data_IF_311864790586
#
_entry.id   IF_311864790586
#
_cell.length_a   1.000
_cell.length_b   1.000
_cell.length_c   1.000
_cell.angle_alpha   90.00
_cell.angle_beta   90.00
_cell.angle_gamma   90.00
#
_symmetry.space_group_name_H-M   'P 1'
#
loop_
_entity.id
_entity.type
_entity.pdbx_description
1 polymer ?
#
# COMPACT_ATOMS: atom_id res chain seq x y z
N UNK A 1 21.33 35.82 -24.19
CA UNK A 1 20.29 36.47 -24.17
C UNK A 1 19.44 35.20 -23.17
N UNK A 2 18.89 35.33 -21.93
CA UNK A 2 17.81 34.61 -20.98
C UNK A 2 16.57 34.42 -21.83
N UNK A 3 16.60 33.73 -22.35
CA UNK A 3 15.46 32.99 -22.83
C UNK A 3 14.12 32.58 -22.39
N UNK A 4 14.34 32.53 -20.68
CA UNK A 4 13.49 31.93 -20.15
C UNK A 4 13.10 33.38 -19.09
N UNK A 5 13.71 34.44 -18.81
CA UNK A 5 13.04 35.42 -18.29
C UNK A 5 12.31 36.32 -19.42
N UNK A 6 12.10 35.73 -20.75
CA UNK A 6 11.25 36.62 -21.79
C UNK A 6 9.59 35.87 -21.56
N UNK A 7 9.92 34.91 -21.02
CA UNK A 7 8.41 34.22 -20.60
C UNK A 7 6.97 34.72 -19.98
N UNK A 8 5.92 34.37 -20.26
CA UNK A 8 4.83 35.20 -19.60
C UNK A 8 5.25 34.54 -18.19
N UNK A 9 4.50 35.65 -16.68
CA UNK A 9 4.46 35.19 -15.71
C UNK A 9 3.56 33.83 -15.49
N UNK A 10 2.32 33.81 -16.42
CA UNK A 10 1.33 31.99 -15.96
C UNK A 10 2.63 31.13 -16.42
N UNK A 11 3.47 31.30 -17.47
CA UNK A 11 4.06 29.98 -18.07
C UNK A 11 5.28 29.98 -16.68
N UNK A 12 5.44 31.01 -16.35
CA UNK A 12 7.27 30.29 -15.05
C UNK A 12 6.55 30.32 -14.08
N UNK A 13 5.36 30.48 -13.25
CA UNK A 13 4.09 29.70 -12.53
C UNK A 13 4.00 28.73 -12.90
N UNK A 14 3.15 28.17 -13.59
CA UNK A 14 3.38 26.69 -14.18
C UNK A 14 4.76 25.82 -14.08
N UNK A 15 6.19 26.68 -14.67
CA UNK A 15 7.33 26.09 -14.55
C UNK A 15 7.51 25.69 -12.98
N UNK A 16 7.41 26.59 -12.35
CA UNK A 16 8.06 26.68 -10.82
C UNK A 16 7.17 25.78 -9.64
N UNK A 17 5.52 25.67 -10.66
CA UNK A 17 5.13 24.44 -9.91
C UNK A 17 5.23 23.19 -10.09
N UNK A 18 6.28 22.87 -10.81
CA UNK A 18 6.99 21.31 -10.62
C UNK A 18 7.77 21.21 -9.89
N UNK A 19 8.94 22.54 -10.05
CA UNK A 19 9.76 22.22 -8.88
C UNK A 19 9.60 21.96 -7.40
N UNK A 20 10.43 21.55 -6.37
CA UNK A 20 9.97 22.04 -5.41
C UNK A 20 10.28 22.94 -4.39
N UNK A 21 9.64 23.19 -3.49
CA UNK A 21 9.09 24.67 -3.06
C UNK A 21 10.77 25.32 -2.99
N UNK A 22 11.98 24.41 -2.42
CA UNK A 22 12.89 25.21 -1.80
C UNK A 22 13.65 25.43 -3.15
N UNK A 23 13.77 25.13 -4.71
CA UNK A 23 14.51 25.10 -5.73
C UNK A 23 13.58 26.15 -6.16
N UNK A 24 12.63 26.16 -6.38
CA UNK A 24 11.64 27.43 -6.31
C UNK A 24 11.99 28.65 -5.83
N UNK A 25 12.06 28.70 -4.63
CA UNK A 25 12.64 29.69 -3.41
C UNK A 25 13.64 30.11 -4.41
N UNK A 26 14.85 29.46 -4.31
CA UNK A 26 16.17 29.40 -4.59
C UNK A 26 16.44 30.26 -6.20
N UNK A 27 15.06 30.51 -7.16
CA UNK A 27 15.28 31.03 -8.13
C UNK A 27 14.96 32.66 -7.61
N UNK A 28 14.64 32.94 -6.50
CA UNK A 28 14.42 34.44 -6.30
C UNK A 28 15.87 35.12 -6.49
N UNK A 29 17.25 34.80 -6.75
CA UNK A 29 18.22 35.29 -6.55
C UNK A 29 18.49 35.64 -7.58
N UNK A 30 17.78 35.13 -9.03
CA UNK A 30 18.15 35.39 -10.57
C UNK A 30 17.62 36.95 -10.82
N UNK A 31 16.33 37.63 -10.14
CA UNK A 31 15.98 38.81 -10.18
C UNK A 31 15.12 38.98 -9.33
N UNK A 32 14.18 40.17 -9.34
CA UNK A 32 13.27 40.64 -8.57
C UNK A 32 11.46 39.94 -9.20
N UNK A 33 11.20 40.04 -10.54
CA UNK A 33 10.46 39.13 -10.85
C UNK A 33 10.20 37.45 -10.34
N UNK A 34 11.40 37.28 -10.41
CA UNK A 34 11.24 35.48 -9.80
C UNK A 34 10.92 35.36 -8.13
N UNK A 35 11.15 36.79 -7.58
CA UNK A 35 10.97 36.92 -6.22
C UNK A 35 9.55 37.06 -6.32
N UNK A 36 8.87 38.33 -6.55
CA UNK A 36 7.53 37.98 -7.00
C UNK A 36 6.94 36.78 -7.42
N UNK A 37 7.41 36.23 -8.23
CA UNK A 37 6.35 34.71 -8.98
C UNK A 37 6.52 33.80 -7.80
N UNK A 38 7.83 33.76 -6.83
CA UNK A 38 7.99 32.51 -5.92
C UNK A 38 6.94 32.80 -4.73
N UNK A 39 5.91 34.29 -4.55
CA UNK A 39 4.89 34.34 -3.69
C UNK A 39 3.41 34.35 -4.21
N UNK A 40 3.77 34.10 -5.60
CA UNK A 40 2.17 34.05 -6.30
C UNK A 40 2.21 32.45 -6.81
N UNK A 41 2.65 31.28 -6.04
CA UNK A 41 2.68 29.68 -5.90
C UNK A 41 1.38 29.19 -5.51
N UNK A 42 0.91 28.27 -6.08
CA UNK A 42 -0.41 27.89 -4.98
C UNK A 42 -0.20 26.21 -4.88
N UNK A 43 0.77 25.92 -5.50
CA UNK A 43 1.39 24.71 -4.79
C UNK A 43 2.98 24.52 -3.99
N UNK A 44 2.61 23.98 -2.77
CA UNK A 44 3.87 24.08 -1.99
C UNK A 44 3.69 22.64 -1.64
N UNK A 45 5.24 22.17 -2.31
CA UNK A 45 5.59 20.81 -1.59
C UNK A 45 7.27 21.12 -0.54
N UNK A 46 6.72 20.85 0.39
CA UNK A 46 7.90 20.84 1.76
C UNK A 46 8.48 18.90 1.68
N UNK A 47 9.42 19.00 1.99
CA UNK A 47 10.29 17.75 2.20
C UNK A 47 10.91 18.02 2.85
N UNK A 48 11.77 17.78 4.26
CA UNK A 48 12.67 17.67 5.23
C UNK A 48 13.94 17.01 4.49
N UNK A 49 13.75 15.79 3.53
CA UNK A 49 15.10 15.09 3.30
C UNK A 49 15.74 15.73 2.47
N UNK A 50 15.01 16.60 1.46
CA UNK A 50 15.78 17.33 0.60
C UNK A 50 16.44 18.74 1.29
N UNK A 51 16.55 18.22 3.23
CA UNK A 51 17.17 20.09 3.53
C UNK A 51 18.12 19.15 4.56
N UNK A 52 18.24 17.71 4.60
CA UNK A 52 18.95 16.86 4.85
C UNK A 52 20.53 16.98 4.58
N UNK A 53 21.55 17.14 4.81
CA UNK A 53 23.00 16.96 4.37
C UNK A 53 23.53 15.42 4.43
N UNK A 54 24.01 15.53 3.23
CA UNK A 54 24.30 13.60 3.22
C UNK A 54 25.34 12.90 4.09
N UNK A 55 25.39 13.80 5.44
CA UNK A 55 26.58 13.34 6.29
C UNK A 55 26.35 13.15 7.71
N UNK A 56 24.88 13.23 7.90
CA UNK A 56 24.59 13.69 9.14
C UNK A 56 23.71 12.78 9.82
N UNK A 57 23.24 12.04 10.59
CA UNK A 57 22.14 11.27 11.18
C UNK A 57 21.21 12.30 11.87
N UNK A 58 20.14 12.71 11.50
CA UNK A 58 19.34 13.74 12.33
C UNK A 58 19.83 14.45 13.04
N UNK A 59 20.11 15.81 12.53
CA UNK A 59 20.61 16.78 13.06
C UNK A 59 19.50 17.52 13.38
N UNK A 60 18.77 17.24 14.85
CA UNK A 60 17.62 18.49 15.30
C UNK A 60 17.50 19.93 15.23
N UNK A 61 18.97 20.67 14.75
CA UNK A 61 19.38 21.84 14.22
C UNK A 61 18.40 21.74 12.73
N UNK A 62 18.95 21.27 12.19
CA UNK A 62 18.36 21.05 11.10
C UNK A 62 16.61 21.07 10.59
N UNK A 63 16.15 19.95 11.18
CA UNK A 63 14.49 20.28 11.63
C UNK A 63 14.22 21.41 12.20
N UNK A 64 14.52 22.19 12.99
CA UNK A 64 14.23 23.72 13.10
C UNK A 64 14.28 24.50 12.32
N UNK A 65 15.84 24.49 11.87
CA UNK A 65 16.00 25.18 10.10
C UNK A 65 14.95 25.10 9.05
N UNK A 66 14.47 23.66 9.08
CA UNK A 66 13.34 23.47 7.86
C UNK A 66 11.97 24.35 8.60
N UNK A 67 11.39 23.66 9.91
CA UNK A 67 10.21 24.57 9.86
C UNK A 67 9.90 25.97 9.73
N UNK A 68 11.33 26.68 10.43
CA UNK A 68 11.14 27.97 10.12
C UNK A 68 11.46 28.80 9.12
N UNK A 69 12.06 27.98 7.66
CA UNK A 69 11.60 27.91 6.76
C UNK A 69 10.18 28.20 5.83
N UNK A 70 10.11 27.08 6.43
CA UNK A 70 8.23 26.71 5.60
C UNK A 70 7.64 28.23 6.53
N UNK A 71 7.50 28.32 8.09
CA UNK A 71 6.88 29.23 8.60
C UNK A 71 7.23 30.41 7.76
N UNK A 72 7.98 31.07 7.33
CA UNK A 72 8.66 32.44 6.76
C UNK A 72 7.93 32.25 5.77
N UNK A 73 8.23 31.09 4.03
CA UNK A 73 7.17 31.35 3.27
C UNK A 73 5.59 31.39 3.49
N UNK A 74 5.05 30.43 4.51
CA UNK A 74 3.84 30.31 4.61
C UNK A 74 3.38 32.16 4.95
N UNK A 75 4.31 32.66 6.10
CA UNK A 75 3.79 34.16 6.55
C UNK A 75 3.73 34.90 5.57
N UNK A 76 5.41 35.03 4.15
CA UNK A 76 5.26 36.15 3.50
C UNK A 76 3.77 36.18 2.14
N UNK A 77 3.54 34.83 2.14
CA UNK A 77 2.40 34.26 1.31
C UNK A 77 0.99 34.99 1.20
N UNK A 78 0.44 35.84 0.57
CA UNK A 78 -0.79 36.40 0.72
C UNK A 78 -1.83 36.07 0.11
N UNK A 79 -0.99 35.76 -1.46
CA UNK A 79 -2.20 35.99 -2.89
C UNK A 79 -1.43 34.91 -3.96
N UNK A 80 -2.08 34.36 -4.50
CA UNK A 80 -3.14 33.72 -4.83
C UNK A 80 -3.41 32.56 -3.56
N UNK A 81 -4.88 31.94 -3.34
CA UNK A 81 -4.83 30.81 -2.24
C UNK A 81 -4.24 29.63 -2.13
N UNK A 82 -3.82 28.86 -1.63
CA UNK A 82 -2.89 27.88 -1.65
C UNK A 82 -4.13 26.54 -1.82
N UNK A 83 -3.79 25.58 -3.31
CA UNK A 83 -4.60 24.73 -3.53
C UNK A 83 -3.91 23.06 -3.29
N UNK A 84 -2.65 23.29 -2.75
CA UNK A 84 -1.62 21.92 -2.42
C UNK A 84 -0.95 22.53 -2.10
N UNK A 85 -1.04 21.82 -0.20
CA UNK A 85 0.11 21.58 0.37
C UNK A 85 0.55 20.23 0.70
N UNK A 86 1.50 19.87 0.79
CA UNK A 86 2.35 18.74 1.26
C UNK A 86 3.50 18.96 2.13
N UNK A 87 3.69 18.35 2.92
CA UNK A 87 4.35 18.52 4.21
C UNK A 87 5.21 16.94 4.83
N UNK A 88 6.24 16.69 4.29
CA UNK A 88 7.07 15.64 4.89
C UNK A 88 8.42 15.99 5.94
N UNK A 89 7.63 15.70 7.03
CA UNK A 89 8.75 15.96 8.10
C UNK A 89 8.63 15.19 9.69
N UNK A 90 10.04 15.13 10.25
CA UNK A 90 10.22 14.49 11.19
C UNK A 90 9.54 15.69 12.41
N UNK A 91 8.46 15.27 13.64
CA UNK A 91 8.28 16.26 14.41
C UNK A 91 9.07 15.64 15.89
N UNK A 92 9.11 17.23 16.37
CA UNK A 92 9.46 16.92 17.92
C UNK A 92 8.05 17.15 18.77
N UNK A 93 8.06 17.22 20.23
CA UNK A 93 6.51 17.60 21.24
C UNK A 93 6.61 18.96 20.96
N UNK A 94 7.74 19.76 20.83
CA UNK A 94 7.45 21.46 20.77
C UNK A 94 6.82 21.66 19.65
N UNK A 95 7.12 20.96 18.60
CA UNK A 95 6.87 21.72 17.00
C UNK A 95 5.26 21.50 16.61
N UNK A 96 4.38 21.24 17.74
CA UNK A 96 2.70 20.78 17.17
C UNK A 96 1.73 22.20 17.34
N UNK A 97 2.16 23.33 17.86
CA UNK A 97 1.61 24.40 17.86
C UNK A 97 2.03 25.05 16.25
N UNK A 98 3.76 25.12 15.84
CA UNK A 98 3.80 25.17 14.16
C UNK A 98 2.81 24.71 13.35
N UNK A 99 2.93 23.28 13.38
CA UNK A 99 1.94 22.35 12.47
C UNK A 99 0.66 22.93 12.49
N UNK A 100 -0.02 22.80 13.70
CA UNK A 100 -1.42 23.71 13.64
C UNK A 100 -1.32 25.21 12.93
N UNK A 101 -0.26 25.71 13.04
CA UNK A 101 -0.47 27.04 12.48
C UNK A 101 0.04 26.82 10.99
N UNK A 102 0.11 25.76 9.99
CA UNK A 102 0.52 25.43 9.31
C UNK A 102 -0.75 25.18 8.42
N UNK A 103 -1.64 23.82 8.88
CA UNK A 103 -2.60 24.12 8.13
C UNK A 103 -3.46 24.86 8.94
N UNK A 104 -3.76 25.85 9.55
CA UNK A 104 -4.95 26.72 9.39
C UNK A 104 -4.20 28.19 8.82
N UNK A 105 -2.81 28.11 8.30
CA UNK A 105 -2.38 29.19 7.54
C UNK A 105 -3.10 28.84 6.00
N UNK A 106 -2.83 27.40 5.32
CA UNK A 106 -3.25 26.84 4.32
C UNK A 106 -4.54 26.33 4.18
N UNK A 107 -5.29 26.23 4.96
CA UNK A 107 -6.93 25.58 5.22
C UNK A 107 -7.55 26.99 4.50
N UNK A 108 -7.91 27.42 3.26
CA UNK A 108 -8.68 28.01 2.51
C UNK A 108 -9.71 27.43 1.52
N UNK A 109 -10.36 28.42 1.01
CA UNK A 109 -11.56 28.14 0.51
C UNK A 109 -11.61 27.12 -0.90
N UNK A 110 -9.96 27.43 -1.40
CA UNK A 110 -9.71 26.59 -2.56
C UNK A 110 -8.68 25.32 -2.32
N UNK A 111 -8.41 24.73 -1.24
CA UNK A 111 -7.53 23.29 -1.13
C UNK A 111 -8.40 22.61 -1.64
N UNK A 112 -7.69 22.11 -2.88
CA UNK A 112 -7.90 20.50 -2.92
C UNK A 112 -6.79 19.46 -2.87
N UNK A 113 -5.67 20.32 -1.98
CA UNK A 113 -4.87 18.38 -1.39
C UNK A 113 -4.11 19.15 -0.12
N UNK A 114 -4.36 18.56 0.90
CA UNK A 114 -3.63 18.65 1.96
C UNK A 114 -2.92 17.23 1.84
N UNK A 115 -2.02 16.72 2.16
CA UNK A 115 -0.94 15.52 2.40
C UNK A 115 0.26 16.21 3.69
N UNK A 116 -0.29 15.36 4.42
CA UNK A 116 0.92 15.22 5.87
C UNK A 116 1.60 14.22 6.01
N UNK A 117 2.67 13.79 6.10
CA UNK A 117 3.76 12.85 6.03
C UNK A 117 4.81 13.39 7.49
N UNK A 118 4.11 12.88 8.54
CA UNK A 118 4.85 13.14 9.59
C UNK A 118 5.48 12.39 10.81
N UNK A 119 6.85 11.44 11.07
CA UNK A 119 7.23 10.98 11.55
C UNK A 119 7.59 11.47 12.69
N UNK A 120 8.06 10.40 13.75
CA UNK A 120 8.58 10.94 15.06
C UNK A 120 10.08 10.60 15.44
N UNK A 121 10.97 10.62 15.71
CA UNK A 121 11.98 10.30 16.30
C UNK A 121 11.73 9.68 17.57
N UNK A 122 11.08 10.09 18.48
CA UNK A 122 10.67 10.38 19.80
C UNK A 122 9.68 9.62 20.05
N UNK A 123 9.40 8.45 20.98
CA UNK A 123 7.59 7.81 21.56
C UNK A 123 7.50 8.86 22.29
N UNK A 124 6.92 9.90 21.95
CA UNK A 124 6.11 10.75 22.58
C UNK A 124 4.34 10.83 22.49
N UNK A 125 3.87 11.14 23.71
CA UNK A 125 2.63 11.09 24.01
C UNK A 125 1.67 11.96 23.47
N UNK A 126 2.72 13.42 23.15
CA UNK A 126 1.89 14.15 22.13
C UNK A 126 1.39 14.56 20.83
N UNK A 127 0.65 14.69 20.32
CA UNK A 127 -0.35 14.38 19.23
C UNK A 127 -0.79 15.86 18.82
N UNK A 128 -0.56 15.76 17.37
CA UNK A 128 -0.74 17.35 16.55
C UNK A 128 -2.23 16.89 16.33
N UNK A 129 -3.12 18.15 16.75
CA UNK A 129 -4.79 18.12 16.39
C UNK A 129 -5.28 18.82 15.18
N UNK A 130 -5.24 17.76 13.96
CA UNK A 130 -5.64 18.38 12.80
C UNK A 130 -7.38 19.45 13.10
N UNK A 131 -6.75 20.49 12.63
CA UNK A 131 -7.88 21.58 12.66
C UNK A 131 -9.31 21.06 12.11
N UNK A 132 -10.65 21.03 12.72
CA UNK A 132 -11.51 20.54 12.00
C UNK A 132 -12.17 21.21 10.54
N UNK A 133 -11.60 22.09 10.08
CA UNK A 133 -12.03 23.30 9.62
C UNK A 133 -11.49 22.27 7.71
N UNK A 134 -10.62 21.26 8.27
CA UNK A 134 -10.10 20.37 7.27
C UNK A 134 -10.90 19.68 6.96
N UNK A 135 -11.68 18.90 7.55
CA UNK A 135 -13.06 17.68 7.28
C UNK A 135 -14.52 18.50 7.19
N UNK A 136 -14.30 20.08 6.77
CA UNK A 136 -15.28 20.81 6.60
C UNK A 136 -14.81 21.38 5.24
N UNK A 137 -14.00 21.14 4.41
CA UNK A 137 -13.51 21.98 3.10
C UNK A 137 -13.96 21.07 2.13
N UNK A 138 -14.92 21.86 1.77
CA UNK A 138 -15.60 21.51 0.41
C UNK A 138 -15.04 21.29 -1.38
N UNK A 139 -13.80 22.43 -0.88
CA UNK A 139 -13.13 21.67 -2.43
C UNK A 139 -11.93 20.61 -1.78
N UNK A 140 -11.95 20.01 -0.79
CA UNK A 140 -10.71 19.48 -0.65
C UNK A 140 -10.91 17.78 -1.76
N UNK A 141 -10.06 17.47 -2.82
CA UNK A 141 -10.05 16.40 -3.29
C UNK A 141 -9.53 15.48 -3.01
N UNK A 142 -7.91 15.66 -2.14
CA UNK A 142 -7.39 14.96 -1.59
C UNK A 142 -7.01 15.12 0.05
N UNK A 143 -7.24 14.12 0.63
CA UNK A 143 -6.51 14.46 2.02
C UNK A 143 -5.42 12.88 2.14
N UNK A 144 -4.48 13.58 2.88
CA UNK A 144 -3.76 12.16 3.52
C UNK A 144 -3.20 12.56 4.51
N UNK A 145 -3.23 11.71 5.78
CA UNK A 145 -2.85 11.98 6.70
C UNK A 145 -1.82 10.76 7.51
N UNK A 146 -0.42 10.85 7.64
CA UNK A 146 0.33 9.90 8.20
C UNK A 146 1.27 10.14 9.01
N UNK A 147 1.27 9.25 10.42
CA UNK A 147 1.58 9.25 11.32
C UNK A 147 1.17 9.22 12.48
N UNK A 148 1.92 8.32 13.47
CA UNK A 148 1.70 8.02 14.66
C UNK A 148 1.40 9.27 15.86
N UNK A 149 1.67 10.50 15.75
CA UNK A 149 1.43 11.63 16.35
C UNK A 149 -0.07 12.64 15.42
N UNK A 150 -0.21 11.94 14.68
CA UNK A 150 -1.81 12.72 13.96
C UNK A 150 -2.79 12.53 14.70
N UNK A 151 -3.77 13.26 15.64
CA UNK A 151 -5.28 13.33 15.86
C UNK A 151 -6.50 14.09 15.25
N UNK A 152 -7.21 13.01 15.09
CA UNK A 152 -8.21 13.46 14.42
C UNK A 152 -9.26 13.98 15.39
N UNK A 153 -9.40 15.20 15.83
CA UNK A 153 -10.44 15.59 16.30
C UNK A 153 -11.70 14.81 16.25
N UNK A 154 -12.49 15.12 17.48
CA UNK A 154 -14.12 14.81 17.87
C UNK A 154 -15.01 16.27 16.86
N UNK A 155 -15.90 15.94 16.14
CA UNK A 155 -16.67 17.18 15.96
C UNK A 155 -16.97 18.21 17.38
N UNK A 156 -15.99 19.33 17.28
CA UNK A 156 -16.41 20.42 18.68
C UNK A 156 -18.00 20.37 19.22
N UNK A 157 -19.27 20.03 18.36
CA UNK A 157 -20.58 20.71 18.48
C UNK A 157 -21.15 19.95 17.43
N UNK A 158 -22.57 19.52 17.72
CA UNK A 158 -23.62 19.23 16.52
C UNK A 158 -23.52 19.87 15.51
N UNK A 159 -23.48 21.17 15.54
CA UNK A 159 -23.91 22.04 14.38
C UNK A 159 -22.26 22.13 13.25
N UNK A 160 -21.07 21.56 13.44
CA UNK A 160 -19.79 21.24 13.41
C UNK A 160 -19.63 19.87 12.71
N UNK A 161 -20.24 19.32 11.41
CA UNK A 161 -20.27 18.64 10.71
C UNK A 161 -19.45 18.23 9.83
N UNK A 162 -18.66 17.19 10.06
CA UNK A 162 -17.91 16.89 8.66
C UNK A 162 -18.65 16.77 6.89
N UNK A 163 -17.98 17.41 6.50
CA UNK A 163 -18.90 17.62 4.60
C UNK A 163 -17.65 17.79 3.73
N UNK A 164 -17.13 16.82 2.95
CA UNK A 164 -16.40 16.67 2.07
C UNK A 164 -16.67 16.37 1.04
N UNK A 165 -17.42 16.74 0.58
CA UNK A 165 -18.20 16.47 -1.04
C UNK A 165 -16.93 16.13 -2.66
N UNK A 166 -16.32 16.89 -2.36
CA UNK A 166 -15.28 16.74 -3.61
C UNK A 166 -14.29 15.64 -3.68
N UNK A 167 -14.56 15.41 -2.01
CA UNK A 167 -12.79 14.20 -1.45
C UNK A 167 -13.27 12.83 -2.53
N UNK A 168 -12.13 12.94 -3.43
CA UNK A 168 -11.65 11.72 -3.97
C UNK A 168 -10.76 10.70 -3.09
N UNK A 169 -10.04 11.05 -2.86
CA UNK A 169 -9.05 10.26 -1.89
C UNK A 169 -8.59 10.60 -0.65
N UNK A 170 -9.10 9.88 0.38
CA UNK A 170 -8.26 9.57 1.58
C UNK A 170 -7.60 8.06 1.82
N UNK A 171 -6.67 9.10 2.59
CA UNK A 171 -5.55 8.46 3.70
C UNK A 171 -5.21 8.05 4.21
N UNK A 172 -5.48 7.60 5.37
CA UNK A 172 -5.61 7.60 7.23
C UNK A 172 -4.51 6.61 7.40
N UNK A 173 -3.45 6.78 7.75
CA UNK A 173 -2.29 6.12 8.27
C UNK A 173 -1.47 6.07 9.45
N UNK A 174 -1.57 5.53 10.37
CA UNK A 174 -0.99 5.45 11.55
C UNK A 174 -1.51 6.67 12.68
N UNK A 175 -2.86 7.01 12.24
CA UNK A 175 -3.57 7.92 12.76
C UNK A 175 -4.04 7.84 14.39
N UNK A 176 -4.38 8.78 15.25
CA UNK A 176 -5.72 8.49 15.91
C UNK A 176 -6.69 9.69 16.20
N UNK A 177 -8.26 8.74 16.03
CA UNK A 177 -8.72 9.36 16.03
C UNK A 177 -9.32 9.18 17.25
N UNK A 178 -10.01 10.07 17.80
CA UNK A 178 -10.39 10.61 19.16
C UNK A 178 -11.89 10.25 20.04
N UNK A 179 -12.81 10.84 20.59
CA UNK A 179 -13.72 10.31 20.62
C UNK A 179 -14.89 10.45 19.69
N UNK A 180 -14.71 9.76 18.31
CA UNK A 180 -15.28 9.99 17.30
C UNK A 180 -15.19 8.71 16.48
N UNK A 181 -16.06 8.24 15.54
CA UNK A 181 -15.72 7.23 14.82
C UNK A 181 -15.27 7.56 13.48
N UNK A 182 -14.20 6.47 12.67
CA UNK A 182 -13.81 6.65 11.49
C UNK A 182 -15.37 6.37 10.49
N UNK A 183 -16.58 5.71 10.75
CA UNK A 183 -17.47 5.72 10.24
C UNK A 183 -18.02 7.02 9.36
N UNK A 184 -18.69 8.20 10.68
CA UNK A 184 -19.07 9.34 10.62
C UNK A 184 -18.21 10.37 9.60
N UNK A 185 -16.51 10.29 9.54
CA UNK A 185 -15.76 10.87 8.45
C UNK A 185 -16.23 10.30 7.19
N UNK A 186 -16.20 8.89 7.00
CA UNK A 186 -16.48 8.52 5.81
C UNK A 186 -18.45 8.43 5.34
N UNK A 187 -18.98 8.55 6.50
CA UNK A 187 -20.70 9.17 5.80
C UNK A 187 -20.77 10.11 5.24
N UNK A 188 -19.56 10.98 5.32
CA UNK A 188 -19.98 12.50 4.58
C UNK A 188 -18.86 12.50 3.28
N UNK A 189 -18.20 11.93 2.85
CA UNK A 189 -17.49 11.71 1.71
C UNK A 189 -18.03 10.72 0.55
N UNK A 190 -18.85 11.44 0.09
CA UNK A 190 -20.04 11.28 -0.95
C UNK A 190 -19.45 10.87 -2.28
N UNK A 191 -17.68 11.81 -3.24
CA UNK A 191 -17.23 11.24 -4.11
C UNK A 191 -16.13 10.12 -3.82
N UNK A 192 -15.70 9.53 -2.86
CA UNK A 192 -14.74 8.60 -2.68
C UNK A 192 -14.12 7.79 -3.69
N UNK A 193 -13.16 7.75 -3.87
CA UNK A 193 -12.39 6.57 -5.83
C UNK A 193 -11.64 6.04 -4.86
N UNK A 194 -10.69 6.65 -4.02
CA UNK A 194 -9.43 5.93 -3.47
C UNK A 194 -9.90 6.08 -1.67
N UNK A 195 -9.38 4.85 -1.01
CA UNK A 195 -9.59 4.87 0.43
C UNK A 195 -8.59 3.99 1.06
N UNK A 196 -7.58 4.45 2.02
CA UNK A 196 -6.17 3.63 2.36
C UNK A 196 -6.65 4.35 3.66
N UNK A 197 -6.81 3.04 4.09
CA UNK A 197 -6.79 2.88 5.96
C UNK A 197 -5.46 2.06 6.50
N UNK A 198 -4.38 2.06 7.07
CA UNK A 198 -3.54 1.77 8.01
C UNK A 198 -3.50 2.28 9.39
N UNK A 199 -3.33 1.26 9.80
CA UNK A 199 -2.92 1.50 11.45
C UNK A 199 -3.64 2.72 12.51
N UNK A 200 -5.31 2.57 12.17
CA UNK A 200 -6.01 3.78 12.42
C UNK A 200 -6.62 3.58 14.11
N UNK A 201 -5.83 4.02 14.97
CA UNK A 201 -6.22 4.15 16.62
C UNK A 201 -7.45 4.51 16.53
N UNK A 202 -8.62 4.23 17.22
CA UNK A 202 -9.83 5.04 17.78
C UNK A 202 -10.38 4.31 19.24
N UNK A 203 -10.81 5.13 20.39
CA UNK A 203 -11.42 4.52 21.47
C UNK A 203 -13.20 3.95 21.08
N UNK A 204 -13.02 3.14 21.11
CA UNK A 204 -13.84 1.81 20.92
C UNK A 204 -15.33 1.73 21.95
N UNK A 205 -16.20 3.15 21.18
CA UNK A 205 -18.03 2.50 21.46
C UNK A 205 -18.26 1.75 20.74
N UNK A 206 -18.05 1.91 19.30
CA UNK A 206 -18.71 1.67 18.44
C UNK A 206 -18.11 -0.32 17.68
N UNK A 207 -18.53 -0.89 17.12
CA UNK A 207 -18.01 -2.32 17.20
C UNK A 207 -17.74 -2.87 15.87
N UNK A 208 -18.05 -2.35 14.34
CA UNK A 208 -18.40 -1.90 13.25
C UNK A 208 -18.28 -0.94 12.36
N UNK A 209 -17.49 -1.76 11.27
CA UNK A 209 -16.89 -0.37 10.46
C UNK A 209 -17.75 -1.16 8.97
N UNK A 210 -18.30 -0.46 8.36
CA UNK A 210 -18.66 -0.64 7.07
C UNK A 210 -18.34 0.39 5.85
N UNK A 211 -17.89 -0.01 4.84
CA UNK A 211 -17.18 0.53 3.27
C UNK A 211 -18.30 0.16 2.76
N UNK A 212 -19.23 1.31 2.41
CA UNK A 212 -20.55 0.94 1.06
C UNK A 212 -20.16 2.12 0.54
N UNK A 213 -19.56 2.25 -0.46
CA UNK A 213 -19.44 3.17 -1.44
C UNK A 213 -19.51 2.85 -2.98
N UNK A 214 -20.27 3.32 -3.31
CA UNK A 214 -20.57 2.76 -4.88
C UNK A 214 -19.73 3.41 -6.07
N UNK A 215 -18.38 4.68 -6.01
CA UNK A 215 -17.86 5.50 -6.37
C UNK A 215 -16.45 4.84 -6.74
N UNK A 216 -16.38 3.82 -5.17
CA UNK A 216 -14.90 3.48 -4.77
C UNK A 216 -14.44 2.34 -5.76
N UNK A 217 -13.16 2.57 -6.37
CA UNK A 217 -12.67 2.49 -7.33
C UNK A 217 -11.47 1.60 -6.83
N UNK A 218 -10.63 1.94 -5.41
CA UNK A 218 -9.53 1.55 -4.73
C UNK A 218 -9.56 1.29 -3.00
N UNK A 219 -9.39 0.33 -2.44
CA UNK A 219 -9.43 0.18 -0.96
C UNK A 219 -8.32 -0.53 -0.69
N UNK A 220 -7.34 0.06 0.28
CA UNK A 220 -6.44 -0.64 1.25
C UNK A 220 -6.74 -0.65 2.06
N UNK A 221 -6.63 -1.70 3.02
CA UNK A 221 -7.24 -1.44 4.20
C UNK A 221 -6.10 -2.63 5.31
N UNK A 222 -5.77 -1.89 6.26
CA UNK A 222 -4.07 -2.41 6.81
C UNK A 222 -4.78 -2.36 8.58
N UNK A 223 -4.54 -3.44 9.14
CA UNK A 223 -4.75 -3.35 10.69
C UNK A 223 -3.86 -4.47 11.23
N UNK A 224 -3.31 -3.78 12.78
CA UNK A 224 -2.59 -4.63 13.76
C UNK A 224 -3.20 -4.60 15.11
N UNK A 225 -2.24 -5.48 15.53
CA UNK A 225 -2.66 -5.82 16.95
C UNK A 225 -3.57 -4.48 17.73
N UNK A 226 -4.94 -5.00 18.81
CA UNK A 226 -4.92 -4.15 19.29
C UNK A 226 -6.62 -3.38 19.39
N UNK A 227 -6.98 -3.42 17.92
CA UNK A 227 -8.17 -2.60 17.67
C UNK A 227 -9.31 -3.53 17.66
N UNK A 228 -10.37 -3.41 18.27
CA UNK A 228 -11.58 -4.14 18.47
C UNK A 228 -12.66 -3.93 18.31
N UNK A 229 -12.08 -4.14 16.76
CA UNK A 229 -13.50 -3.94 15.61
C UNK A 229 -13.69 -5.45 15.61
N UNK A 230 -15.08 -6.01 15.28
CA UNK A 230 -15.56 -6.60 15.96
C UNK A 230 -16.03 -7.16 14.53
N UNK A 231 -16.88 -6.47 13.47
CA UNK A 231 -17.93 -6.93 12.54
C UNK A 231 -17.12 -5.60 10.82
N UNK A 232 -16.39 -6.35 10.20
CA UNK A 232 -16.03 -5.41 8.62
C UNK A 232 -16.98 -5.53 7.93
N UNK A 233 -17.82 -5.03 7.41
CA UNK A 233 -18.14 -5.06 5.77
C UNK A 233 -17.93 -4.36 4.84
N UNK A 234 -17.82 -4.73 3.52
CA UNK A 234 -17.15 -4.41 2.50
C UNK A 234 -18.24 -4.38 1.13
N UNK A 235 -19.20 -3.37 1.11
CA UNK A 235 -19.69 -3.34 -0.13
C UNK A 235 -19.85 -2.49 -1.37
N UNK A 236 -18.83 -2.37 -2.35
CA UNK A 236 -18.50 -1.73 -2.90
C UNK A 236 -18.29 -2.30 -4.69
N UNK A 237 -19.35 -2.26 -5.60
CA UNK A 237 -19.59 -2.90 -6.91
C UNK A 237 -18.72 -2.52 -8.14
N UNK A 238 -17.97 -0.73 -7.72
CA UNK A 238 -17.15 -0.59 -8.52
C UNK A 238 -16.00 -0.96 -8.01
N UNK A 239 -15.18 -1.62 -7.25
CA UNK A 239 -14.11 -1.71 -6.73
C UNK A 239 -13.15 -2.35 -7.86
N UNK A 240 -12.38 -1.91 -7.94
CA UNK A 240 -11.10 -2.59 -8.86
C UNK A 240 -9.90 -2.92 -8.26
N UNK A 241 -9.17 -2.69 -7.18
CA UNK A 241 -8.54 -2.59 -6.52
C UNK A 241 -8.72 -3.36 -5.01
N UNK A 242 -8.13 -4.07 -4.55
CA UNK A 242 -8.62 -4.38 -3.29
C UNK A 242 -7.10 -4.83 -2.79
N UNK A 243 -6.40 -4.55 -1.31
CA UNK A 243 -5.44 -4.30 -0.45
C UNK A 243 -5.94 -4.63 0.85
N UNK A 244 -5.72 -6.25 1.39
CA UNK A 244 -6.58 -6.28 2.67
C UNK A 244 -5.68 -7.29 3.86
N UNK A 245 -5.10 -6.78 4.67
CA UNK A 245 -3.82 -7.02 5.39
C UNK A 245 -4.35 -6.64 6.55
N UNK A 246 -4.49 -8.26 7.65
CA UNK A 246 -5.58 -8.21 8.90
C UNK A 246 -4.87 -9.38 10.01
N UNK A 247 -4.31 -8.39 10.91
CA UNK A 247 -3.44 -9.41 11.63
C UNK A 247 -4.59 -9.82 13.09
N UNK A 248 -4.82 -10.99 12.98
CA UNK A 248 -5.70 -11.48 14.19
C UNK A 248 -7.08 -10.93 14.83
N UNK A 249 -7.77 -10.74 15.44
CA UNK A 249 -9.23 -10.34 16.53
C UNK A 249 -10.37 -9.89 15.96
N UNK A 250 -10.23 -9.34 14.28
CA UNK A 250 -11.82 -9.46 13.97
C UNK A 250 -12.67 -10.60 14.44
N UNK A 251 -13.99 -10.75 14.91
CA UNK A 251 -14.88 -11.53 15.05
C UNK A 251 -15.58 -12.20 13.94
N UNK A 252 -15.58 -10.93 12.65
CA UNK A 252 -16.71 -11.32 11.53
C UNK A 252 -16.22 -10.23 10.52
N UNK A 253 -16.24 -10.88 9.27
CA UNK A 253 -15.69 -10.22 8.21
C UNK A 253 -16.99 -10.61 7.57
N UNK A 254 -17.48 -9.09 6.26
CA UNK A 254 -18.51 -9.50 5.28
C UNK A 254 -18.08 -8.92 4.24
N UNK A 255 -17.82 -9.36 2.70
CA UNK A 255 -17.58 -9.40 1.82
C UNK A 255 -18.55 -9.53 0.67
N UNK A 256 -19.02 -8.45 -0.39
CA UNK A 256 -20.18 -8.78 -0.84
C UNK A 256 -19.58 -7.65 -2.24
N UNK A 257 -20.60 -7.93 -3.66
CA UNK A 257 -20.17 -6.88 -4.69
C UNK A 257 -18.38 -6.78 -5.18
N UNK A 258 -17.93 -8.01 -5.11
CA UNK A 258 -16.27 -7.32 -5.25
C UNK A 258 -16.31 -8.07 -6.79
N UNK A 259 -17.08 -8.31 -7.88
CA UNK A 259 -17.04 -9.22 -9.00
C UNK A 259 -16.20 -7.76 -10.15
N UNK A 260 -16.22 -6.73 -9.94
CA UNK A 260 -15.67 -6.08 -11.01
C UNK A 260 -14.30 -5.57 -10.57
N UNK A 261 -13.74 -6.26 -9.25
CA UNK A 261 -12.14 -6.39 -8.69
C UNK A 261 -11.14 -7.25 -9.74
N UNK A 262 -10.28 -6.33 -10.35
CA UNK A 262 -9.22 -6.90 -11.73
C UNK A 262 -7.79 -7.42 -10.39
N UNK A 263 -7.60 -6.84 -9.31
CA UNK A 263 -6.60 -6.83 -8.65
C UNK A 263 -6.76 -6.88 -7.51
N UNK A 264 -6.39 -8.06 -6.46
CA UNK A 264 -6.50 -7.92 -5.08
C UNK A 264 -4.99 -8.66 -4.02
N UNK A 265 -4.50 -8.50 -3.15
CA UNK A 265 -4.13 -8.54 -2.54
C UNK A 265 -4.67 -8.89 -1.00
N UNK A 266 -4.51 -10.26 -0.45
CA UNK A 266 -5.83 -10.16 0.89
C UNK A 266 -4.43 -11.39 1.44
N UNK A 267 -4.07 -10.73 3.06
CA UNK A 267 -3.34 -11.11 3.83
C UNK A 267 -4.03 -11.18 5.30
N UNK A 268 -5.09 -12.48 5.47
CA UNK A 268 -6.09 -12.69 6.46
C UNK A 268 -5.27 -13.95 7.64
N UNK A 269 -5.38 -13.67 8.95
CA UNK A 269 -5.24 -15.16 9.60
C UNK A 269 -6.00 -16.36 10.02
N UNK A 270 -7.58 -16.48 9.29
CA UNK A 270 -8.88 -16.65 9.42
C UNK A 270 -8.94 -17.36 7.66
N UNK A 271 -9.38 -19.00 8.04
CA UNK A 271 -9.82 -19.39 7.06
C UNK A 271 -11.23 -18.97 6.42
N UNK A 272 -12.14 -19.01 7.36
CA UNK A 272 -13.21 -18.58 6.77
C UNK A 272 -13.64 -17.23 6.58
N UNK A 273 -13.00 -16.58 6.62
CA UNK A 273 -12.84 -15.05 5.75
C UNK A 273 -11.95 -15.13 4.86
N UNK A 274 -11.25 -16.00 4.62
CA UNK A 274 -10.43 -16.17 3.05
C UNK A 274 -10.99 -16.34 2.09
N UNK A 275 -12.13 -17.02 2.74
CA UNK A 275 -12.89 -17.91 1.46
C UNK A 275 -14.24 -16.98 1.62
N UNK A 276 -14.49 -16.30 2.16
CA UNK A 276 -15.55 -15.00 1.57
C UNK A 276 -14.94 -14.38 0.74
N UNK A 277 -13.64 -13.80 0.98
CA UNK A 277 -12.98 -13.27 -0.19
C UNK A 277 -12.77 -13.78 -1.65
N UNK A 278 -12.57 -15.62 -1.43
CA UNK A 278 -12.05 -16.02 -2.39
C UNK A 278 -13.32 -16.26 -3.27
N UNK A 279 -14.83 -16.80 -2.81
CA UNK A 279 -16.05 -16.73 -3.17
C UNK A 279 -16.40 -15.43 -4.12
N UNK A 280 -15.99 -14.22 -3.71
CA UNK A 280 -16.06 -13.14 -4.52
C UNK A 280 -15.14 -12.90 -5.41
N UNK A 281 -14.33 -12.90 -5.42
CA UNK A 281 -13.33 -12.76 -6.44
C UNK A 281 -13.10 -14.40 -7.55
N UNK A 282 -14.18 -14.80 -7.75
CA UNK A 282 -13.50 -16.01 -8.44
C UNK A 282 -12.88 -15.47 -10.28
N UNK A 283 -13.68 -14.27 -10.61
CA UNK A 283 -13.20 -13.87 -11.85
C UNK A 283 -12.25 -12.91 -11.76
N UNK A 284 -11.35 -12.45 -10.75
CA UNK A 284 -10.17 -11.80 -10.54
C UNK A 284 -8.85 -12.26 -11.35
N UNK A 285 -8.28 -11.22 -12.25
CA UNK A 285 -7.43 -11.68 -13.05
C UNK A 285 -5.60 -11.36 -12.87
N UNK A 286 -5.99 -10.82 -11.33
CA UNK A 286 -4.45 -10.57 -10.80
C UNK A 286 -4.69 -10.79 -8.95
N UNK A 287 -4.26 -11.72 -8.34
CA UNK A 287 -4.67 -12.78 -7.28
C UNK A 287 -2.90 -12.56 -6.18
N UNK A 288 -2.83 -12.01 -4.94
CA UNK A 288 -2.09 -11.95 -4.21
C UNK A 288 -2.24 -12.48 -3.21
N UNK A 289 -1.67 -13.47 -2.47
CA UNK A 289 -2.61 -14.25 -1.34
C UNK A 289 -0.86 -14.37 -0.01
N UNK A 290 -1.42 -13.43 1.03
CA UNK A 290 -0.04 -12.81 1.73
C UNK A 290 0.28 -14.35 2.88
N UNK A 291 1.27 -14.20 3.65
CA UNK A 291 1.64 -14.87 4.21
C UNK A 291 0.53 -15.63 5.78
N UNK A 292 -0.25 -14.31 6.09
CA UNK A 292 -1.17 -15.17 6.92
C UNK A 292 -2.14 -15.93 6.24
N UNK A 293 -2.56 -16.27 5.12
CA UNK A 293 -3.19 -16.80 4.17
C UNK A 293 -2.53 -18.55 4.35
N UNK A 294 -1.34 -18.48 3.73
CA UNK A 294 -0.79 -20.01 3.94
C UNK A 294 -0.73 -20.19 5.43
N UNK A 295 -1.11 -19.52 6.48
CA UNK A 295 -1.01 -20.28 7.55
C UNK A 295 -2.10 -21.12 8.39
N UNK A 296 -3.79 -20.56 6.93
CA UNK A 296 -4.86 -21.55 7.03
C UNK A 296 -5.33 -21.92 6.33
N UNK A 297 -5.19 -21.78 4.90
CA UNK A 297 -5.55 -21.86 4.02
C UNK A 297 -4.87 -23.90 3.30
N UNK A 298 -3.76 -23.93 3.19
CA UNK A 298 -3.72 -24.98 3.72
C UNK A 298 -4.38 -26.38 3.86
N UNK A 299 -5.18 -26.12 5.06
CA UNK A 299 -5.59 -27.06 5.45
C UNK A 299 -7.34 -27.32 5.17
N UNK A 300 -7.46 -26.31 4.51
CA UNK A 300 -9.17 -26.31 3.58
C UNK A 300 -9.46 -27.41 2.70
N UNK A 301 -9.64 -28.01 3.12
CA UNK A 301 -10.48 -28.97 2.17
C UNK A 301 -10.46 -28.38 0.25
N UNK A 302 -10.00 -29.06 -0.75
CA UNK A 302 -9.87 -28.68 -1.93
C UNK A 302 -11.25 -28.12 -2.37
N UNK A 303 -12.12 -28.96 -2.25
CA UNK A 303 -13.64 -28.93 -2.42
C UNK A 303 -13.97 -27.39 -2.32
N UNK A 304 -13.73 -26.61 -1.04
CA UNK A 304 -14.41 -25.57 -0.52
C UNK A 304 -14.00 -24.14 -0.67
N UNK A 305 -12.59 -24.35 -2.04
CA UNK A 305 -11.51 -23.26 -2.34
C UNK A 305 -12.22 -22.96 -4.42
N UNK A 306 -12.95 -22.00 -4.78
CA UNK A 306 -13.20 -21.61 -5.35
C UNK A 306 -13.15 -21.90 -6.79
N UNK A 307 -13.41 -21.99 -8.34
CA UNK A 307 -12.60 -21.94 -9.61
C UNK A 307 -11.94 -20.52 -9.74
N UNK A 308 -11.01 -20.30 -10.34
CA UNK A 308 -10.72 -18.96 -10.93
C UNK A 308 -10.74 -19.24 -12.24
N UNK A 309 -11.81 -18.49 -12.94
CA UNK A 309 -12.34 -18.88 -14.25
C UNK A 309 -11.07 -17.80 -15.36
N UNK A 310 -10.60 -16.40 -14.69
CA UNK A 310 -10.00 -15.32 -15.45
C UNK A 310 -8.80 -15.09 -14.51
N UNK A 311 -8.22 -15.85 -14.01
CA UNK A 311 -6.92 -15.71 -13.13
C UNK A 311 -5.87 -15.87 -14.20
N UNK A 312 -5.00 -14.35 -14.45
CA UNK A 312 -3.66 -14.28 -14.84
C UNK A 312 -2.70 -14.50 -14.48
N UNK A 313 -2.65 -13.76 -13.34
CA UNK A 313 -1.47 -13.56 -12.24
C UNK A 313 -1.79 -14.23 -10.92
N UNK A 314 -0.84 -15.07 -10.43
CA UNK A 314 -1.18 -15.79 -8.90
C UNK A 314 -0.02 -15.35 -8.08
N UNK A 315 0.22 -15.04 -7.39
CA UNK A 315 1.49 -14.34 -6.17
C UNK A 315 0.64 -15.26 -5.03
N UNK A 316 1.81 -16.05 -4.63
CA UNK A 316 2.05 -16.86 -2.95
C UNK A 316 3.37 -16.79 -2.23
N UNK A 317 2.93 -15.80 -1.58
CA UNK A 317 3.66 -16.02 0.36
C UNK A 317 3.82 -16.68 0.88
N UNK A 318 4.40 -17.97 1.01
CA UNK A 318 4.97 -19.02 1.72
C UNK A 318 6.12 -18.94 2.57
N UNK A 319 5.54 -19.58 3.96
CA UNK A 319 7.02 -19.56 4.46
C UNK A 319 7.79 -21.07 4.41
N UNK A 320 7.41 -21.86 3.96
CA UNK A 320 8.05 -23.51 3.38
C UNK A 320 7.62 -23.63 1.82
N UNK A 321 8.01 -24.24 0.92
CA UNK A 321 7.64 -24.59 -0.31
C UNK A 321 6.93 -26.15 -0.08
N UNK A 322 5.35 -25.79 0.28
CA UNK A 322 4.20 -26.73 0.46
C UNK A 322 3.82 -26.96 -1.20
N UNK A 323 4.29 -27.76 -1.94
CA UNK A 323 4.08 -28.50 -3.03
C UNK A 323 2.67 -28.72 -3.53
N UNK A 324 1.72 -29.08 -2.12
CA UNK A 324 0.56 -29.73 -1.78
C UNK A 324 -0.47 -28.39 -2.08
N UNK A 325 0.09 -27.21 -1.50
CA UNK A 325 -0.83 -26.27 -1.53
C UNK A 325 -0.43 -25.33 -2.85
N UNK A 326 0.20 -25.39 -3.26
CA UNK A 326 0.35 -24.59 -4.63
C UNK A 326 -0.19 -25.76 -5.87
N UNK A 327 0.10 -26.95 -5.79
CA UNK A 327 -0.64 -27.50 -6.55
C UNK A 327 -2.11 -28.13 -6.71
N UNK A 328 -2.78 -27.70 -5.38
CA UNK A 328 -4.11 -27.55 -5.59
C UNK A 328 -4.42 -25.97 -5.94
N UNK A 329 -3.89 -24.62 -5.91
CA UNK A 329 -4.12 -24.06 -6.42
C UNK A 329 -4.06 -23.28 -7.87
N UNK A 330 -2.72 -23.93 -8.21
CA UNK A 330 -3.11 -24.43 -9.91
C UNK A 330 -3.97 -25.27 -10.35
N UNK A 331 -4.58 -25.89 -9.89
CA UNK A 331 -5.98 -26.93 -10.41
C UNK A 331 -7.14 -25.94 -10.05
N UNK A 332 -7.07 -24.97 -9.17
CA UNK A 332 -8.34 -24.20 -8.92
C UNK A 332 -7.81 -22.98 -10.55
N UNK A 333 -7.01 -22.77 -11.34
CA UNK A 333 -6.81 -21.70 -12.19
C UNK A 333 -6.24 -21.76 -13.44
N UNK A 334 -7.69 -21.69 -14.33
CA UNK A 334 -7.68 -22.42 -15.26
C UNK A 334 -6.57 -21.71 -16.45
N UNK A 335 -7.00 -20.67 -16.47
CA UNK A 335 -5.98 -19.29 -17.32
C UNK A 335 -4.81 -18.73 -17.08
N UNK A 336 -4.51 -19.21 -16.26
CA UNK A 336 -2.74 -18.73 -15.02
C UNK A 336 -1.86 -19.07 -15.97
N UNK A 337 -1.17 -17.91 -16.47
CA UNK A 337 -0.85 -17.13 -17.06
C UNK A 337 1.56 -17.00 -16.73
N UNK A 338 1.12 -16.56 -15.20
CA UNK A 338 2.34 -16.16 -13.93
C UNK A 338 1.82 -16.62 -12.77
N UNK A 339 3.21 -17.38 -12.11
CA UNK A 339 3.20 -17.90 -10.93
C UNK A 339 4.15 -17.27 -10.36
N UNK A 340 4.14 -16.76 -9.13
CA UNK A 340 4.47 -16.36 -8.76
C UNK A 340 4.68 -16.64 -6.76
N UNK A 341 5.85 -17.28 -6.35
CA UNK A 341 5.90 -17.74 -5.19
C UNK A 341 6.80 -17.16 -4.62
N UNK A 342 6.72 -16.44 -3.04
CA UNK A 342 7.11 -15.55 -2.53
C UNK A 342 7.92 -16.02 -1.10
N UNK A 343 9.13 -16.23 -1.10
CA UNK A 343 9.26 -16.79 0.53
C UNK A 343 9.86 -15.90 1.28
N UNK A 344 8.91 -15.39 2.89
CA UNK A 344 8.86 -14.77 3.50
C UNK A 344 10.46 -14.85 4.57
N UNK A 345 11.23 -13.43 4.69
CA UNK A 345 12.42 -13.61 5.16
C UNK A 345 12.56 -13.45 6.25
N UNK A 346 11.28 -13.88 7.64
CA UNK A 346 11.49 -14.18 8.92
C UNK A 346 11.89 -15.92 9.07
N UNK A 347 13.41 -15.41 8.96
CA UNK A 347 14.17 -16.87 9.66
C UNK A 347 12.97 -17.30 11.28
N UNK A 348 12.03 -18.30 11.23
CA UNK A 348 11.66 -18.81 11.94
C UNK A 348 12.74 -20.15 11.79
N UNK A 349 13.68 -20.58 12.76
CA UNK A 349 14.51 -22.18 12.16
C UNK A 349 13.05 -23.05 12.59
N UNK A 350 12.93 -23.97 11.08
CA UNK A 350 11.57 -24.72 11.23
C UNK A 350 12.00 -25.77 12.08
N UNK A 351 12.40 -25.47 13.49
CA UNK A 351 12.61 -27.02 14.63
C UNK A 351 11.94 -28.36 14.30
N UNK A 352 11.03 -28.72 13.41
CA UNK A 352 10.11 -29.51 13.24
C UNK A 352 9.82 -29.90 11.96
N UNK A 353 10.37 -30.96 11.28
CA UNK A 353 9.80 -31.30 10.04
C UNK A 353 8.00 -31.35 9.62
N UNK A 354 7.03 -30.66 9.31
CA UNK A 354 5.78 -31.08 9.21
C UNK A 354 6.12 -32.13 8.29
N UNK A 355 4.95 -33.04 8.47
CA UNK A 355 4.70 -34.55 7.69
C UNK A 355 4.20 -33.96 6.69
N UNK A 356 3.56 -32.62 6.33
CA UNK A 356 2.98 -31.74 4.56
C UNK A 356 3.70 -32.24 3.55
N UNK A 357 5.39 -32.68 3.84
CA UNK A 357 6.62 -32.16 2.76
C UNK A 357 6.90 -33.22 1.99
N UNK A 358 5.92 -34.31 2.06
CA UNK A 358 6.03 -35.28 1.03
C UNK A 358 5.78 -34.63 -0.29
N UNK A 359 6.50 -34.70 -1.72
CA UNK A 359 5.66 -34.86 -2.68
C UNK A 359 4.75 -35.61 -3.03
N UNK A 360 3.51 -35.50 -3.22
CA UNK A 360 2.79 -36.53 -3.71
C UNK A 360 2.29 -36.29 -5.28
N UNK A 361 2.76 -37.21 -5.96
CA UNK A 361 2.41 -36.76 -7.59
C UNK A 361 1.01 -36.60 -7.97
N UNK A 362 0.51 -35.15 -8.47
CA UNK A 362 -0.58 -35.02 -9.05
C UNK A 362 -1.35 -36.06 -9.61
N UNK A 363 -2.43 -36.27 -9.03
CA UNK A 363 -3.39 -37.30 -9.92
C UNK A 363 -3.59 -37.04 -11.30
N UNK A 364 -3.56 -35.49 -11.60
CA UNK A 364 -4.05 -34.67 -13.09
C UNK A 364 -2.99 -33.34 -13.51
N UNK A 365 -2.50 -33.49 -13.82
CA UNK A 365 -1.88 -32.25 -14.60
C UNK A 365 -2.94 -30.84 -14.62
N UNK A 366 -2.63 -29.97 -14.06
CA UNK A 366 -3.20 -28.29 -13.63
C UNK A 366 -3.66 -28.46 -15.36
N UNK A 367 -4.71 -27.63 -15.78
CA UNK A 367 -4.95 -26.89 -17.20
C UNK A 367 -4.32 -26.26 -17.78
N UNK A 368 -3.79 -24.73 -16.60
CA UNK A 368 -2.95 -23.84 -16.55
C UNK A 368 -1.46 -24.11 -17.10
N UNK A 369 -1.23 -25.34 -16.14
CA UNK A 369 0.01 -25.59 -16.84
C UNK A 369 0.15 -25.81 -17.62
N UNK A 370 -0.26 -26.97 -18.40
CA UNK A 370 -0.38 -27.61 -19.91
C UNK A 370 -0.05 -26.79 -20.42
N UNK A 371 -1.30 -25.62 -20.79
CA UNK A 371 -1.65 -24.37 -21.87
C UNK A 371 -1.41 -23.55 -21.31
N UNK A 372 -0.98 -22.62 -20.67
CA UNK A 372 -1.52 -21.14 -20.19
C UNK A 372 -0.12 -20.85 -19.34
N UNK A 373 0.35 -21.26 -18.96
CA UNK A 373 1.10 -21.35 -17.82
C UNK A 373 3.11 -21.16 -18.93
N UNK A 374 3.26 -19.56 -18.88
CA UNK A 374 4.48 -18.77 -19.30
C UNK A 374 5.39 -18.99 -18.33
N UNK A 375 5.35 -18.31 -17.25
CA UNK A 375 6.41 -17.80 -16.11
C UNK A 375 5.96 -18.31 -14.80
N UNK A 376 7.16 -18.86 -14.34
CA UNK A 376 7.13 -19.10 -13.23
C UNK A 376 8.12 -18.23 -12.23
N UNK A 377 7.79 -17.48 -11.37
CA UNK A 377 9.19 -16.27 -10.44
C UNK A 377 8.91 -17.37 -9.18
N UNK A 378 10.44 -17.51 -8.37
CA UNK A 378 10.64 -17.73 -7.12
C UNK A 378 11.08 -16.89 -6.62
N UNK A 379 10.91 -16.13 -5.80
CA UNK A 379 11.53 -14.88 -5.05
C UNK A 379 12.00 -15.60 -3.53
N UNK A 380 13.20 -14.75 -3.24
CA UNK A 380 14.04 -14.87 -2.17
C UNK A 380 14.06 -16.73 -1.54
N UNK A 381 14.03 -17.73 -2.49
CA UNK A 381 14.49 -18.83 -2.39
C UNK A 381 15.43 -19.13 -1.47
N UNK A 382 14.49 -19.74 -0.61
CA UNK A 382 16.05 -20.86 0.42
C UNK A 382 16.27 -22.70 1.11
N UNK A 383 15.25 -23.02 0.61
CA UNK A 383 14.95 -24.43 0.82
C UNK A 383 15.61 -25.46 0.19
N UNK A 384 16.14 -26.42 0.72
CA UNK A 384 16.86 -27.44 0.53
C UNK A 384 16.47 -28.87 0.40
N UNK A 385 15.33 -29.42 0.39
CA UNK A 385 14.72 -30.97 -0.24
C UNK A 385 13.60 -30.78 -0.81
N UNK A 386 12.83 -31.73 -1.57
CA UNK A 386 11.71 -32.23 -2.58
C UNK A 386 11.19 -31.50 -3.15
N UNK A 387 11.85 -29.98 -3.49
CA UNK A 387 11.64 -28.72 -4.73
C UNK A 387 11.56 -29.54 -6.03
N UNK A 388 12.93 -30.15 -5.79
CA UNK A 388 13.14 -30.94 -7.20
C UNK A 388 12.28 -31.39 -7.92
N UNK A 389 11.35 -32.52 -7.13
CA UNK A 389 10.39 -33.37 -8.26
C UNK A 389 9.19 -32.12 -8.77
N UNK A 390 8.63 -30.80 -7.80
CA UNK A 390 8.34 -30.26 -8.27
C UNK A 390 8.58 -29.46 -9.50
N UNK A 391 10.13 -28.87 -9.44
CA UNK A 391 10.63 -28.54 -10.82
C UNK A 391 10.86 -29.36 -12.22
N UNK A 392 10.96 -30.66 -11.56
CA UNK A 392 10.80 -31.63 -12.90
C UNK A 392 9.46 -31.63 -13.04
N UNK A 393 8.57 -31.82 -12.18
CA UNK A 393 7.24 -31.67 -12.73
C UNK A 393 6.66 -30.52 -13.47
N UNK A 394 6.86 -29.47 -13.09
CA UNK A 394 6.78 -28.44 -14.06
C UNK A 394 7.23 -28.30 -15.34
N UNK A 395 8.58 -28.50 -15.43
CA UNK A 395 9.00 -28.77 -16.42
C UNK A 395 8.87 -29.57 -17.46
N UNK A 396 8.62 -30.95 -16.75
CA UNK A 396 7.88 -31.80 -17.44
C UNK A 396 6.31 -31.89 -18.69
N UNK A 397 5.69 -30.85 -17.86
CA UNK A 397 4.27 -30.42 -18.49
C UNK A 397 4.18 -29.29 -18.76
N UNK A 398 4.92 -28.23 -18.07
CA UNK A 398 4.69 -26.76 -18.42
C UNK A 398 4.96 -26.65 -20.23
N UNK A 399 4.23 -27.07 -21.09
CA UNK A 399 4.05 -27.35 -22.52
C UNK A 399 4.05 -25.64 -22.99
N UNK A 400 3.95 -24.74 -22.74
CA UNK A 400 3.90 -23.31 -23.16
C UNK A 400 4.98 -22.67 -22.13
N UNK A 401 6.10 -23.28 -21.66
CA UNK A 401 6.71 -22.23 -20.37
C UNK A 401 7.75 -21.55 -21.15
N UNK A 402 8.07 -20.21 -20.57
CA UNK A 402 8.78 -19.50 -21.53
C UNK A 402 9.89 -18.94 -20.77
N UNK A 403 9.70 -19.42 -19.10
CA UNK A 403 10.59 -19.03 -18.41
C UNK A 403 10.42 -19.47 -16.86
N UNK A 404 11.67 -20.00 -15.81
CA UNK A 404 11.56 -20.27 -14.74
C UNK A 404 12.49 -19.61 -14.31
N UNK A 405 11.99 -18.12 -13.43
CA UNK A 405 12.86 -17.18 -12.90
C UNK A 405 13.20 -17.26 -11.28
N UNK A 406 14.30 -17.70 -10.99
CA UNK A 406 14.74 -18.12 -9.33
C UNK A 406 15.34 -17.22 -8.50
N UNK A 407 15.31 -16.35 -7.81
CA UNK A 407 15.43 -15.48 -7.00
C UNK A 407 16.41 -16.20 -6.08
N UNK A 408 17.62 -16.35 -5.74
CA UNK A 408 18.49 -17.24 -4.64
C UNK A 408 19.07 -16.94 -3.54
N UNK A 409 19.47 -17.01 -2.57
CA UNK A 409 19.75 -16.49 -1.33
C UNK A 409 20.94 -16.73 -1.33
N UNK A 410 22.46 -16.31 -1.62
CA UNK A 410 23.91 -16.34 -2.41
C UNK A 410 24.70 -17.08 -1.10
N UNK A 411 24.26 -17.52 0.04
CA UNK A 411 24.15 -18.43 0.98
C UNK A 411 24.54 -19.86 0.55
N UNK A 412 23.21 -20.44 -0.29
CA UNK A 412 23.13 -21.62 -0.94
C UNK A 412 23.44 -21.86 -2.56
N UNK A 413 24.19 -21.10 -3.34
CA UNK A 413 24.39 -21.30 -4.32
C UNK A 413 24.90 -22.30 -5.14
N UNK A 414 25.81 -23.01 -4.10
CA UNK A 414 26.53 -24.49 -4.70
C UNK A 414 25.70 -25.66 -5.57
N UNK A 415 25.89 -25.83 -6.49
CA UNK A 415 25.13 -26.71 -6.88
C UNK A 415 23.35 -26.78 -7.37
N UNK A 416 22.95 -26.37 -6.67
CA UNK A 416 21.45 -26.42 -6.90
C UNK A 416 20.89 -25.37 -8.54
N UNK A 417 21.70 -25.03 -9.39
CA UNK A 417 21.84 -24.08 -10.15
C UNK A 417 22.15 -25.24 -11.39
N UNK A 418 22.82 -26.21 -11.27
CA UNK A 418 23.47 -27.20 -12.01
C UNK A 418 22.44 -27.97 -12.66
N UNK A 419 21.93 -28.57 -11.07
CA UNK A 419 21.07 -29.92 -11.35
C UNK A 419 19.80 -29.29 -11.64
N UNK A 420 19.51 -28.28 -11.61
CA UNK A 420 17.70 -27.74 -12.22
C UNK A 420 18.08 -27.75 -13.51
N UNK A 421 19.22 -27.15 -14.00
CA UNK A 421 19.50 -27.03 -15.52
C UNK A 421 19.52 -27.95 -16.57
N UNK A 422 20.19 -29.24 -15.51
CA UNK A 422 19.92 -30.65 -15.92
C UNK A 422 18.26 -31.26 -16.54
N UNK A 423 17.63 -30.59 -15.65
CA UNK A 423 16.02 -31.54 -15.95
C UNK A 423 15.40 -31.35 -17.43
N UNK A 424 14.79 -32.55 -17.47
CA UNK A 424 14.08 -32.43 -19.27
C UNK A 424 12.93 -31.29 -19.37
N UNK A 425 13.02 -30.50 -20.52
CA UNK A 425 11.77 -29.67 -20.49
C UNK A 425 10.99 -29.83 -21.32
N UNK A 426 9.27 -29.64 -22.25
CA UNK A 426 8.83 -29.88 -22.76
C UNK A 426 8.73 -28.99 -23.50
N UNK A 427 8.79 -27.99 -23.09
CA UNK A 427 9.11 -26.35 -23.86
C UNK A 427 10.13 -26.44 -24.10
N UNK A 428 10.43 -25.89 -25.42
CA UNK A 428 11.67 -25.69 -26.11
C UNK A 428 12.05 -24.17 -25.43
N UNK A 429 10.88 -23.66 -25.45
CA UNK A 429 11.45 -21.74 -25.05
C UNK A 429 11.81 -21.52 -23.43
N UNK A 430 11.76 -22.96 -23.01
CA UNK A 430 11.88 -22.64 -21.48
C UNK A 430 12.67 -22.21 -21.12
N UNK A 431 13.59 -20.75 -20.48
CA UNK A 431 14.59 -20.34 -20.08
C UNK A 431 14.56 -20.71 -18.26
N UNK A 432 16.10 -20.93 -17.41
CA UNK A 432 15.92 -21.33 -16.65
C UNK A 432 16.75 -19.87 -16.12
N UNK A 433 16.53 -19.16 -15.60
CA UNK A 433 16.78 -17.94 -14.92
C UNK A 433 17.45 -17.65 -13.55
N UNK A 434 18.77 -17.88 -13.21
CA UNK A 434 18.74 -17.64 -11.31
C UNK A 434 19.00 -15.71 -11.16
N UNK A 435 18.97 -15.72 -10.17
CA UNK A 435 19.23 -14.12 -9.54
C UNK A 435 19.70 -14.27 -8.33
N UNK A 436 20.90 -13.57 -7.82
CA UNK A 436 21.06 -13.74 -6.61
C UNK A 436 21.24 -12.23 -5.68
N UNK A 437 20.38 -12.69 -4.60
CA UNK A 437 20.90 -11.45 -3.44
C UNK A 437 21.35 -12.02 -2.25
N UNK A 438 21.98 -11.15 -1.76
CA UNK A 438 22.44 -10.55 -0.42
C UNK A 438 20.87 -10.11 0.27
N UNK A 439 20.62 -11.21 1.07
CA UNK A 439 18.88 -10.70 1.89
C UNK A 439 19.49 -10.35 3.46
#
# INVERSE_FOLDING_TARGET
MDRISDLPDCILLHILSFLPTKTAFLTTVLSRRWTHLCHDLQHFYFDQNQFRNRNTWSDFSANKRFLAIVNWILSRHKAPPIRTFRLTCDLNPSDESTLEWFIIKVLGPNLEELNLQLSSILCSVSRVAIPNGVFSCTSLVTLRLNGGHVRIPSPSAPSCRYHLPSLKTLQLYDVKISDGNLEEILSHCTALETLILGYVRQSFVKVQLSICFPSLKSLHFKSYFGETLRLLVIDTPSLKRLDIQVELWFHEIRVRNLHNVEDARINISKQSFVLEFLVELCRIRILELGLSVFDCLPEVPPHRIPEFTCLHTLELTVRTFDTRYIMNMLQKCRMLKLLAIVFSARQYIITDPHPSRKWDHPVKVPTCLASHLKVIKIKRYFESRDDRDFFAYVLQHGLVLESLDIQVDNTRSKGFPEELSLLPRSSKACQISFCYVYV
#
